data_IF_144582362788
#
_entry.id   IF_144582362788
#
_cell.length_a   1.000
_cell.length_b   1.000
_cell.length_c   1.000
_cell.angle_alpha   90.00
_cell.angle_beta   90.00
_cell.angle_gamma   90.00
#
_symmetry.space_group_name_H-M   'P 1'
#
loop_
_entity.id
_entity.type
_entity.pdbx_description
1 polymer ?
#
# COMPACT_ATOMS: atom_id res chain seq x y z
N UNK A 1 -8.73 17.10 -9.87
CA UNK A 1 -9.88 17.10 -9.22
C UNK A 1 -10.92 18.20 -9.95
N UNK A 2 -12.27 17.80 -10.14
CA UNK A 2 -13.14 18.94 -10.28
C UNK A 2 -14.41 18.76 -9.69
N UNK A 3 -13.93 18.02 -8.79
CA UNK A 3 -15.43 17.76 -7.67
C UNK A 3 -16.47 16.75 -8.09
N UNK A 4 -16.51 16.09 -9.20
CA UNK A 4 -17.53 15.39 -9.70
C UNK A 4 -17.98 14.25 -8.82
N UNK A 5 -16.68 13.44 -7.90
CA UNK A 5 -16.80 12.23 -7.07
C UNK A 5 -16.75 10.92 -8.02
N UNK A 6 -17.21 11.04 -9.14
CA UNK A 6 -17.05 9.90 -9.85
C UNK A 6 -16.55 8.62 -9.51
N UNK A 7 -14.65 8.94 -8.90
CA UNK A 7 -13.58 8.66 -8.68
C UNK A 7 -14.08 7.65 -6.85
N UNK A 8 -14.83 8.24 -6.12
CA UNK A 8 -15.67 7.47 -4.76
C UNK A 8 -16.43 6.84 -5.40
N UNK A 9 -16.81 6.49 -6.16
CA UNK A 9 -18.08 5.64 -6.95
C UNK A 9 -17.21 4.34 -7.34
N UNK A 10 -16.14 4.85 -8.05
CA UNK A 10 -15.53 3.92 -9.22
C UNK A 10 -14.34 2.92 -8.33
N UNK A 11 -14.42 3.52 -7.16
CA UNK A 11 -13.64 2.65 -6.39
C UNK A 11 -14.23 1.64 -5.69
N UNK A 12 -13.78 -0.05 -5.82
CA UNK A 12 -14.04 -0.62 -5.12
C UNK A 12 -14.10 -1.18 -3.69
N UNK A 13 -12.29 -0.40 -3.55
CA UNK A 13 -12.89 -0.15 -1.94
C UNK A 13 -12.95 0.61 -0.88
N UNK A 14 -13.42 1.51 -1.55
CA UNK A 14 -13.95 2.75 -0.80
C UNK A 14 -13.00 3.77 -0.42
N UNK A 15 -11.89 3.67 -1.62
CA UNK A 15 -10.62 4.15 -0.47
C UNK A 15 -10.65 5.70 -0.72
N UNK A 16 -10.87 6.78 -1.94
CA UNK A 16 -10.89 8.10 -2.70
C UNK A 16 -12.38 8.70 -1.22
N UNK A 17 -11.78 9.74 -0.33
CA UNK A 17 -13.03 10.48 0.45
C UNK A 17 -13.08 11.52 -0.08
N UNK A 18 -13.93 12.12 0.34
CA UNK A 18 -14.56 14.11 -0.34
C UNK A 18 -13.96 14.70 1.46
N UNK A 19 -13.28 15.63 0.85
CA UNK A 19 -13.25 16.59 1.74
C UNK A 19 -13.61 18.11 1.68
N UNK A 20 -14.58 18.03 2.13
CA UNK A 20 -15.90 19.36 2.19
C UNK A 20 -14.95 20.23 2.25
N UNK A 21 -14.08 20.83 2.61
CA UNK A 21 -13.17 22.29 2.93
C UNK A 21 -12.81 22.70 1.39
N UNK A 22 -11.80 21.98 0.86
CA UNK A 22 -11.23 22.37 -0.45
C UNK A 22 -12.04 21.59 -1.43
N UNK A 23 -13.61 21.11 -1.30
CA UNK A 23 -14.05 20.65 -2.14
C UNK A 23 -13.63 19.06 -3.87
N UNK A 24 -12.60 19.00 -2.65
CA UNK A 24 -11.84 17.77 -3.32
C UNK A 24 -11.64 16.45 -2.87
N UNK A 25 -11.52 15.46 -3.41
CA UNK A 25 -11.30 13.97 -3.02
C UNK A 25 -9.82 13.71 -2.67
N UNK A 26 -9.35 12.76 -1.47
CA UNK A 26 -8.24 13.22 -1.14
C UNK A 26 -8.34 11.39 -1.05
N UNK A 27 -7.08 11.33 -1.09
CA UNK A 27 -6.61 9.71 -0.99
C UNK A 27 -5.21 9.69 -0.59
N UNK A 28 -4.55 8.57 0.02
CA UNK A 28 -2.54 8.10 0.08
C UNK A 28 -2.42 8.59 -1.27
N UNK A 29 -1.54 9.09 -0.91
CA UNK A 29 -0.38 9.67 -2.56
C UNK A 29 1.04 8.70 -2.34
N UNK A 30 0.90 8.30 -1.27
CA UNK A 30 2.20 7.40 -1.48
C UNK A 30 3.50 7.93 -0.47
N UNK A 31 3.07 9.18 0.36
CA UNK A 31 3.93 10.44 0.77
C UNK A 31 4.81 10.87 -0.54
N UNK A 32 4.71 10.97 -1.79
CA UNK A 32 5.04 11.20 -2.91
C UNK A 32 6.12 12.01 -2.35
N UNK A 33 5.95 13.32 -1.95
CA UNK A 33 6.79 14.30 -1.34
C UNK A 33 8.15 14.19 -0.43
N UNK A 34 7.87 12.78 0.09
CA UNK A 34 8.85 12.09 0.86
C UNK A 34 9.90 11.30 -0.24
N UNK A 35 8.86 10.38 -1.10
CA UNK A 35 9.72 9.59 -1.69
C UNK A 35 10.13 9.95 -2.71
N UNK A 36 9.96 11.51 -3.46
CA UNK A 36 10.55 11.82 -4.57
C UNK A 36 11.83 12.29 -4.22
N UNK A 37 12.22 12.73 -2.88
CA UNK A 37 13.81 12.67 -1.63
C UNK A 37 14.20 11.80 -1.32
N UNK A 38 14.50 10.51 -1.39
CA UNK A 38 14.79 9.30 -1.52
C UNK A 38 14.23 8.52 0.21
N UNK A 39 12.86 9.38 0.48
CA UNK A 39 12.77 8.95 2.25
C UNK A 39 11.63 8.20 2.31
N UNK A 40 11.83 6.86 2.96
CA UNK A 40 10.33 5.73 3.35
C UNK A 40 9.09 6.56 3.51
N UNK A 41 7.68 6.12 3.05
CA UNK A 41 6.68 6.73 3.58
C UNK A 41 6.58 6.53 4.91
N UNK A 42 5.65 7.63 5.41
CA UNK A 42 5.65 7.71 6.86
C UNK A 42 5.05 7.15 7.67
N UNK A 43 4.31 6.44 7.38
CA UNK A 43 3.42 4.90 8.19
C UNK A 43 4.59 3.81 8.03
N UNK A 44 5.52 3.48 6.84
CA UNK A 44 6.51 2.98 6.67
C UNK A 44 7.57 3.05 7.98
N UNK A 45 7.71 4.32 7.92
CA UNK A 45 9.05 4.99 9.38
C UNK A 45 8.80 4.70 10.55
N UNK A 46 7.09 5.00 10.98
CA UNK A 46 6.61 4.95 12.19
C UNK A 46 6.22 3.43 12.76
N UNK A 47 6.55 2.02 11.72
CA UNK A 47 6.06 0.89 11.82
C UNK A 47 6.61 0.30 13.35
N UNK A 48 6.44 0.28 14.43
CA UNK A 48 7.62 -0.52 15.05
C UNK A 48 7.28 -1.69 15.44
N UNK A 49 6.02 -2.24 14.81
CA UNK A 49 6.03 -3.82 14.68
C UNK A 49 6.62 -4.41 13.44
N UNK A 50 7.30 -3.58 12.38
CA UNK A 50 7.96 -4.22 11.58
C UNK A 50 6.80 -4.58 10.51
N UNK A 51 5.61 -4.58 10.61
CA UNK A 51 4.39 -5.03 9.71
C UNK A 51 4.39 -4.61 8.45
N UNK A 52 4.77 -3.32 8.11
CA UNK A 52 5.12 -2.87 7.32
C UNK A 52 6.91 -2.65 6.40
N UNK A 53 6.57 -3.16 5.30
CA UNK A 53 7.97 -3.00 4.18
C UNK A 53 7.75 -1.99 3.21
N UNK A 54 8.38 -1.12 2.74
CA UNK A 54 8.61 -0.47 1.45
C UNK A 54 9.76 -0.68 0.58
N UNK A 55 9.07 -1.85 -0.61
CA UNK A 55 9.88 -2.46 -1.45
C UNK A 55 9.11 -1.76 -2.79
N UNK A 56 10.01 -2.83 -3.49
CA UNK A 56 9.37 -2.46 -5.41
C UNK A 56 8.29 -3.68 -5.36
N UNK A 57 7.03 -3.30 -6.63
CA UNK A 57 6.38 -4.64 -6.74
C UNK A 57 7.22 -5.58 -7.22
N UNK A 58 8.05 -5.46 -7.92
CA UNK A 58 8.58 -6.93 -8.23
C UNK A 58 9.05 -7.60 -7.16
N UNK A 59 9.97 -6.73 -6.28
CA UNK A 59 10.27 -7.54 -4.93
C UNK A 59 9.45 -7.87 -3.74
N UNK A 60 8.19 -6.98 -3.82
CA UNK A 60 6.81 -7.76 -3.17
C UNK A 60 6.55 -8.90 -3.65
N UNK A 61 6.24 -9.06 -5.29
CA UNK A 61 5.90 -10.36 -5.69
C UNK A 61 6.63 -11.24 -5.45
N UNK A 62 8.08 -11.47 -5.14
CA UNK A 62 9.30 -12.11 -5.04
C UNK A 62 8.92 -12.89 -3.43
N UNK A 63 8.80 -11.99 -2.57
CA UNK A 63 8.61 -11.87 -1.15
C UNK A 63 7.90 -12.94 -0.99
N UNK A 64 6.53 -12.77 -1.78
CA UNK A 64 5.46 -13.71 -1.33
C UNK A 64 5.53 -14.93 -1.95
N UNK A 65 6.06 -15.23 -3.14
CA UNK A 65 5.84 -16.56 -3.93
C UNK A 65 6.94 -17.42 -3.02
N UNK A 66 7.83 -16.16 -2.33
CA UNK A 66 9.10 -17.42 -1.87
C UNK A 66 8.58 -17.94 -0.47
N UNK A 67 8.18 -16.94 -0.12
CA UNK A 67 7.81 -17.21 1.06
C UNK A 67 6.92 -18.44 1.37
N UNK A 68 5.76 -18.64 0.08
CA UNK A 68 4.47 -19.51 0.24
C UNK A 68 4.93 -21.08 -0.38
N UNK A 69 6.47 -20.86 -1.42
CA UNK A 69 7.02 -22.06 -1.35
C UNK A 69 7.69 -22.65 -0.46
N UNK A 70 8.08 -21.65 0.45
CA UNK A 70 8.83 -21.90 2.09
C UNK A 70 7.41 -23.03 2.68
N UNK A 71 6.66 -22.25 2.85
CA UNK A 71 5.57 -22.87 3.46
C UNK A 71 4.84 -24.23 3.36
N UNK A 72 4.84 -24.28 1.94
CA UNK A 72 4.31 -25.20 1.25
C UNK A 72 5.52 -26.34 1.56
N UNK A 73 6.93 -26.57 1.27
CA UNK A 73 7.75 -27.28 0.97
C UNK A 73 8.01 -27.40 2.86
N UNK A 74 7.42 -26.77 3.72
CA UNK A 74 7.79 -27.42 5.02
C UNK A 74 6.62 -28.07 5.57
N UNK A 75 5.51 -27.17 5.06
CA UNK A 75 3.83 -28.17 5.65
C UNK A 75 3.99 -29.67 4.82
N UNK A 76 4.45 -29.73 3.70
CA UNK A 76 4.75 -30.82 3.02
C UNK A 76 5.83 -31.70 3.30
N UNK A 77 6.78 -31.55 4.11
CA UNK A 77 7.74 -32.19 5.03
C UNK A 77 7.42 -32.67 6.41
N UNK A 78 6.43 -32.31 6.69
CA UNK A 78 5.65 -32.83 7.91
C UNK A 78 4.48 -34.17 7.87
N UNK A 79 4.56 -34.45 6.85
CA UNK A 79 4.16 -35.71 6.24
C UNK A 79 4.81 -36.60 5.22
#
# INVERSE_FOLDING_TARGET
>A
CVGCKSCITACPWGVPQWNQETGKVIKCDYCKDRVDKGLKPACVTKCTGHSLKWVSAAEASLLKREKFAKEIAEFGALY
#
